data_IF_075499952743
#
_entry.id   IF_075499952743
#
_cell.length_a   1.000
_cell.length_b   1.000
_cell.length_c   1.000
_cell.angle_alpha   90.00
_cell.angle_beta   90.00
_cell.angle_gamma   90.00
#
_symmetry.space_group_name_H-M   'P 1'
#
loop_
_entity.id
_entity.type
_entity.pdbx_description
1 polymer ?
#
# COMPACT_ATOMS: atom_id res chain seq x y z
N UNK A 1 -18.09 -11.84 11.45
CA UNK A 1 -19.32 -11.84 11.25
C UNK A 1 -20.29 -11.36 9.99
N UNK A 2 -20.47 -12.19 8.91
CA UNK A 2 -20.78 -11.92 7.64
C UNK A 2 -21.84 -11.23 7.73
N UNK A 3 -22.09 -10.05 6.92
CA UNK A 3 -22.70 -8.74 6.65
C UNK A 3 -23.31 -8.93 5.47
N UNK A 4 -24.80 -9.61 5.62
CA UNK A 4 -25.30 -10.07 4.39
C UNK A 4 -25.89 -9.19 4.34
N UNK A 5 -25.68 -8.04 2.96
CA UNK A 5 -26.47 -6.90 2.43
C UNK A 5 -27.57 -7.60 1.16
N UNK A 6 -28.89 -7.03 2.05
CA UNK A 6 -29.84 -7.09 0.57
C UNK A 6 -30.15 -6.00 -0.23
N UNK A 7 -29.57 -5.44 -0.13
CA UNK A 7 -29.68 -4.15 -0.71
C UNK A 7 -30.11 -4.40 -2.59
N UNK A 8 -29.33 -5.39 -3.15
CA UNK A 8 -29.71 -6.21 -4.76
C UNK A 8 -30.79 -7.15 -4.90
N UNK A 9 -31.34 -7.83 -3.82
CA UNK A 9 -32.89 -9.01 -3.60
C UNK A 9 -33.40 -8.79 -4.76
N UNK A 10 -33.23 -7.40 -5.13
CA UNK A 10 -34.67 -7.03 -5.77
C UNK A 10 -33.80 -7.55 -8.13
N UNK A 11 -32.77 -8.03 -7.94
CA UNK A 11 -31.74 -7.77 -8.89
C UNK A 11 -31.24 -9.61 -8.99
N UNK A 12 -31.81 -10.29 -7.97
CA UNK A 12 -31.78 -11.45 -7.54
C UNK A 12 -30.38 -11.63 -7.50
N UNK A 13 -29.51 -11.22 -6.83
CA UNK A 13 -28.25 -11.10 -6.43
C UNK A 13 -28.22 -11.46 -4.72
N UNK A 14 -28.50 -13.03 -3.82
CA UNK A 14 -28.38 -12.88 -2.70
C UNK A 14 -27.31 -12.14 -1.81
N UNK A 15 -26.12 -12.31 -2.40
CA UNK A 15 -25.15 -11.39 -1.60
C UNK A 15 -24.09 -10.61 -2.73
N UNK A 16 -23.50 -9.51 -2.80
CA UNK A 16 -22.41 -9.34 -3.44
C UNK A 16 -21.41 -10.69 -3.34
N UNK A 17 -20.79 -10.75 -1.98
CA UNK A 17 -19.87 -11.48 -1.41
C UNK A 17 -19.87 -12.74 -2.24
N UNK A 18 -20.80 -13.61 -2.45
CA UNK A 18 -21.23 -14.72 -3.17
C UNK A 18 -21.38 -14.62 -4.99
N UNK A 19 -21.59 -13.70 -5.20
CA UNK A 19 -21.46 -13.11 -6.61
C UNK A 19 -20.30 -12.66 -6.57
N UNK A 20 -19.25 -12.43 -5.83
CA UNK A 20 -17.53 -12.16 -6.11
C UNK A 20 -17.21 -13.59 -6.74
N UNK A 21 -17.45 -14.41 -5.20
CA UNK A 21 -16.69 -15.62 -5.39
C UNK A 21 -16.74 -16.45 -7.03
N UNK A 22 -18.44 -16.43 -7.46
CA UNK A 22 -18.70 -17.11 -8.28
C UNK A 22 -18.25 -16.65 -9.48
N UNK A 23 -17.76 -14.97 -9.44
CA UNK A 23 -17.27 -14.25 -10.99
C UNK A 23 -15.77 -14.60 -10.87
N UNK A 24 -15.23 -14.76 -9.85
CA UNK A 24 -13.70 -14.49 -9.78
C UNK A 24 -13.55 -13.14 -9.41
N UNK A 25 -14.49 -12.36 -8.82
CA UNK A 25 -14.58 -10.84 -8.09
C UNK A 25 -13.49 -10.61 -7.24
N UNK A 26 -13.45 -11.40 -6.26
CA UNK A 26 -12.28 -11.44 -5.06
C UNK A 26 -11.11 -11.25 -5.79
N UNK A 27 -10.17 -10.44 -4.62
CA UNK A 27 -8.68 -10.29 -4.82
C UNK A 27 -8.33 -11.73 -4.70
N UNK A 28 -7.38 -11.91 -5.55
CA UNK A 28 -6.36 -13.01 -5.64
C UNK A 28 -5.11 -12.32 -5.01
N UNK A 29 -4.90 -12.85 -4.00
CA UNK A 29 -3.16 -12.59 -2.67
C UNK A 29 -2.37 -13.64 -3.29
N UNK A 30 -0.82 -13.29 -3.65
CA UNK A 30 0.14 -14.17 -3.43
C UNK A 30 1.43 -13.71 -3.46
N UNK A 31 2.61 -14.46 -2.96
CA UNK A 31 3.63 -13.96 -2.54
C UNK A 31 4.30 -13.40 -3.87
N UNK A 32 5.27 -12.59 -4.08
CA UNK A 32 6.18 -12.33 -4.97
C UNK A 32 6.78 -13.21 -5.22
N UNK A 33 6.82 -13.11 -7.34
CA UNK A 33 8.12 -13.82 -7.61
C UNK A 33 9.07 -13.33 -7.25
N UNK A 34 10.82 -14.37 -8.30
CA UNK A 34 11.55 -13.52 -8.23
C UNK A 34 11.94 -12.33 -8.48
N UNK A 35 11.27 -11.60 -9.55
CA UNK A 35 11.33 -10.18 -10.42
C UNK A 35 10.80 -9.03 -9.50
N UNK A 36 9.59 -9.35 -8.86
CA UNK A 36 8.67 -8.67 -8.31
C UNK A 36 9.48 -8.34 -6.70
N UNK A 37 9.87 -9.54 -6.45
CA UNK A 37 11.13 -9.40 -4.76
C UNK A 37 12.06 -8.66 -5.14
N UNK A 38 12.56 -8.48 -6.24
CA UNK A 38 14.13 -7.37 -6.71
C UNK A 38 13.41 -6.04 -6.63
N UNK A 39 12.39 -6.03 -7.28
CA UNK A 39 11.67 -4.71 -7.11
C UNK A 39 11.09 -4.35 -5.51
N UNK A 40 10.58 -5.22 -5.50
CA UNK A 40 10.13 -4.69 -3.39
C UNK A 40 11.03 -4.54 -2.97
N UNK A 41 12.20 -4.93 -2.87
CA UNK A 41 13.09 -4.52 -2.09
C UNK A 41 13.80 -3.39 -2.53
N UNK A 42 14.19 -2.83 -3.67
CA UNK A 42 14.54 -1.64 -4.53
C UNK A 42 13.41 -0.63 -3.96
N UNK A 43 12.10 -0.66 -3.55
CA UNK A 43 11.29 0.09 -2.67
C UNK A 43 11.56 0.30 -1.46
N UNK A 44 11.51 -0.88 -0.79
CA UNK A 44 12.04 -0.75 0.51
C UNK A 44 13.57 -0.03 0.88
N UNK A 45 14.17 -0.43 0.02
CA UNK A 45 15.52 0.25 -0.09
C UNK A 45 15.60 1.98 -0.10
N UNK A 46 14.86 1.94 -1.44
CA UNK A 46 14.51 3.65 -0.96
C UNK A 46 13.70 4.59 -0.14
N UNK A 47 12.17 3.32 0.22
CA UNK A 47 11.63 3.98 1.61
C UNK A 47 12.93 4.03 2.51
N UNK A 48 13.41 3.44 2.71
CA UNK A 48 14.05 2.86 4.66
C UNK A 48 14.91 4.27 4.13
N UNK A 49 15.96 4.78 3.18
CA UNK A 49 16.67 5.69 2.92
C UNK A 49 16.41 6.90 2.80
N UNK A 50 15.20 7.33 2.37
CA UNK A 50 14.41 8.40 2.27
C UNK A 50 13.41 9.08 3.18
N UNK A 51 12.50 7.77 3.22
CA UNK A 51 11.38 7.82 4.40
C UNK A 51 11.45 7.78 5.65
N UNK A 52 12.57 6.90 6.00
CA UNK A 52 12.35 6.31 7.30
C UNK A 52 11.68 7.52 8.56
N UNK A 53 12.48 8.73 8.13
CA UNK A 53 11.72 9.61 9.30
C UNK A 53 10.35 9.94 9.66
N UNK A 54 9.61 9.58 8.02
CA UNK A 54 8.33 10.19 8.01
C UNK A 54 7.17 8.71 8.06
N UNK A 55 7.85 7.76 8.32
CA UNK A 55 7.06 6.58 9.28
C UNK A 55 7.74 6.22 10.75
N UNK A 56 6.98 5.17 11.30
CA UNK A 56 7.47 4.82 12.57
C UNK A 56 8.10 3.07 12.18
N UNK A 57 8.28 2.32 11.51
CA UNK A 57 8.71 1.03 11.52
C UNK A 57 9.90 0.50 12.02
N UNK A 58 9.43 -0.51 12.83
CA UNK A 58 10.97 -0.99 13.51
C UNK A 58 11.28 -2.07 12.64
N UNK A 59 10.64 -2.74 11.75
CA UNK A 59 10.64 -3.34 10.56
C UNK A 59 9.49 -2.81 9.91
N UNK A 60 10.09 -2.70 8.37
CA UNK A 60 8.77 -2.71 7.19
C UNK A 60 7.59 -3.83 6.76
N UNK A 61 6.50 -3.77 7.04
CA UNK A 61 5.55 -4.73 6.84
C UNK A 61 6.34 -5.41 5.86
N UNK A 62 5.06 -6.66 5.36
CA UNK A 62 5.54 -7.61 4.57
C UNK A 62 5.10 -6.87 2.88
N UNK A 63 5.66 -7.10 2.38
CA UNK A 63 5.06 -6.77 0.51
C UNK A 63 4.55 -8.05 -0.52
N UNK A 64 3.18 -7.97 -0.62
CA UNK A 64 2.89 -9.29 -1.25
C UNK A 64 2.27 -8.90 -2.33
N UNK A 65 1.67 -9.49 -3.54
CA UNK A 65 1.21 -9.22 -4.66
C UNK A 65 -0.06 -9.39 -5.39
N UNK A 66 -1.41 -8.33 -5.64
CA UNK A 66 -2.59 -8.87 -5.75
C UNK A 66 -2.18 -9.31 -7.72
N UNK A 67 -2.48 -10.11 -7.70
CA UNK A 67 -2.54 -10.86 -8.70
C UNK A 67 -3.71 -10.63 -9.89
N UNK A 68 -5.10 -10.80 -9.62
CA UNK A 68 -5.97 -10.24 -10.63
C UNK A 68 -5.71 -9.16 -11.04
N UNK A 69 -5.87 -8.73 -12.37
CA UNK A 69 -6.46 -7.46 -13.25
C UNK A 69 -7.40 -7.17 -12.79
N UNK A 70 -8.09 -7.15 -12.35
CA UNK A 70 -9.41 -6.31 -11.84
C UNK A 70 -9.34 -5.96 -10.82
N UNK A 71 -8.29 -5.60 -9.90
CA UNK A 71 -8.74 -4.48 -9.11
C UNK A 71 -8.49 -3.70 -9.09
N UNK A 72 -9.81 -2.70 -7.85
CA UNK A 72 -9.81 -1.29 -8.11
C UNK A 72 -8.62 -0.82 -7.57
N UNK A 73 -7.94 -1.17 -6.21
CA UNK A 73 -6.72 -0.85 -5.82
C UNK A 73 -5.35 -1.34 -6.53
N UNK A 74 -4.57 -0.30 -6.64
CA UNK A 74 -3.19 -0.33 -7.19
C UNK A 74 -2.19 -0.59 -5.97
N UNK A 75 -2.60 -0.63 -4.55
CA UNK A 75 -2.19 -0.62 -3.35
C UNK A 75 -3.09 -1.53 -2.42
N UNK A 76 -2.43 -1.88 -1.51
CA UNK A 76 -3.64 -2.38 0.16
C UNK A 76 -2.85 -2.81 1.08
N UNK A 77 -3.08 -1.63 2.17
CA UNK A 77 -2.52 -1.78 3.32
C UNK A 77 -3.32 -2.63 4.63
N UNK A 78 -2.98 -3.94 5.06
CA UNK A 78 -3.65 -4.70 6.13
C UNK A 78 -3.65 -4.11 7.89
N UNK A 79 -4.10 -3.10 8.05
CA UNK A 79 -4.05 -2.56 9.13
C UNK A 79 -4.85 -2.75 10.26
N UNK A 80 -3.82 -2.44 11.67
CA UNK A 80 -4.53 -3.27 12.97
C UNK A 80 -4.66 -1.97 13.65
N UNK A 81 -5.75 -1.52 14.46
CA UNK A 81 -5.65 -0.32 15.48
C UNK A 81 -4.72 -0.86 16.33
N UNK A 82 -3.81 0.23 16.59
CA UNK A 82 -3.00 0.67 18.06
C UNK A 82 -3.24 1.59 19.02
N UNK A 83 -2.85 0.92 19.88
CA UNK A 83 -2.94 1.99 21.38
C UNK A 83 -1.60 2.44 21.80
N UNK A 84 -0.69 2.19 20.98
CA UNK A 84 1.11 2.66 20.96
C UNK A 84 0.86 4.17 20.55
N UNK A 85 1.90 4.57 21.51
CA UNK A 85 1.92 6.23 21.89
C UNK A 85 3.42 6.37 21.16
N UNK A 86 3.40 5.93 20.08
CA UNK A 86 4.26 5.93 18.73
C UNK A 86 4.78 7.13 17.59
N UNK A 87 5.35 8.06 17.56
CA UNK A 87 5.71 9.19 16.92
C UNK A 87 6.63 8.93 15.69
N UNK A 88 6.62 9.26 14.41
CA UNK A 88 7.92 9.77 13.64
C UNK A 88 8.35 10.55 14.44
N UNK A 89 9.57 11.10 13.64
CA UNK A 89 10.32 12.42 13.85
C UNK A 89 9.61 13.42 13.66
N UNK A 90 8.62 13.64 12.88
CA UNK A 90 8.22 14.94 12.95
C UNK A 90 7.17 14.84 14.07
N UNK A 91 6.87 14.79 15.19
CA UNK A 91 5.74 14.52 15.85
C UNK A 91 4.84 13.56 15.70
N UNK A 92 4.14 13.08 14.22
CA UNK A 92 3.06 12.79 14.14
C UNK A 92 3.07 11.19 14.96
N UNK A 93 1.83 11.13 15.44
CA UNK A 93 1.44 9.82 16.17
C UNK A 93 0.60 8.94 14.89
N UNK A 94 0.94 7.61 15.09
CA UNK A 94 0.36 6.79 14.67
C UNK A 94 -0.81 6.29 14.99
N UNK A 95 -1.90 5.90 14.29
CA UNK A 95 -2.95 5.15 14.56
C UNK A 95 -3.45 4.06 14.46
N UNK A 96 -2.54 3.02 13.62
CA UNK A 96 -2.53 1.37 13.12
C UNK A 96 -1.14 1.49 13.08
N UNK A 97 -1.00 -0.41 13.43
CA UNK A 97 -0.17 -1.18 12.95
C UNK A 97 0.06 -1.77 11.48
N UNK A 98 0.75 -1.77 10.60
CA UNK A 98 0.57 -2.47 9.22
C UNK A 98 1.15 -3.67 9.00
N UNK A 99 0.73 -4.74 9.03
CA UNK A 99 1.60 -6.34 9.23
C UNK A 99 2.21 -6.49 7.67
N UNK A 100 1.06 -6.48 6.87
CA UNK A 100 1.09 -7.01 5.48
C UNK A 100 0.87 -5.53 4.18
N UNK A 101 1.38 -5.76 3.22
CA UNK A 101 0.97 -4.62 2.15
C UNK A 101 1.14 -5.29 1.05
N UNK A 102 0.01 -5.19 0.06
CA UNK A 102 0.13 -5.63 -1.44
C UNK A 102 0.03 -4.29 -2.02
N UNK A 103 0.43 -5.44 -3.65
CA UNK A 103 0.82 -4.33 -4.81
C UNK A 103 0.45 -4.97 -5.62
N UNK A 104 -0.73 -4.31 -6.50
CA UNK A 104 -1.22 -4.60 -7.90
C UNK A 104 0.20 -5.43 -8.62
N UNK A 105 0.04 -6.15 -9.35
CA UNK A 105 0.89 -7.05 -10.54
C UNK A 105 1.77 -5.66 -11.31
N UNK A 106 0.67 -5.00 -11.59
CA UNK A 106 1.13 -4.05 -13.22
C UNK A 106 2.15 -3.14 -11.90
N UNK A 107 1.63 -2.97 -11.05
CA UNK A 107 2.71 -1.45 -10.54
C UNK A 107 4.12 -2.40 -10.17
N UNK A 108 4.44 -3.40 -10.06
CA UNK A 108 5.45 -3.54 -10.03
C UNK A 108 6.22 -4.50 -11.59
N UNK A 109 5.69 -4.02 -12.76
CA UNK A 109 5.89 -3.74 -14.14
C UNK A 109 7.59 -3.38 -14.21
N UNK A 110 8.61 -3.47 -15.21
CA UNK A 110 9.89 -2.69 -15.70
C UNK A 110 9.88 -1.46 -16.22
N UNK A 111 8.66 -0.66 -16.23
CA UNK A 111 8.80 0.75 -16.59
C UNK A 111 7.98 1.24 -15.62
N UNK A 112 7.45 0.86 -14.02
CA UNK A 112 6.83 1.84 -13.18
C UNK A 112 6.83 1.68 -12.29
N UNK A 113 9.00 1.65 -12.23
CA UNK A 113 9.25 2.53 -10.50
C UNK A 113 8.56 4.15 -10.44
N UNK A 114 8.62 4.69 -10.98
CA UNK A 114 8.27 6.41 -10.68
C UNK A 114 6.15 6.21 -10.46
N UNK A 115 5.54 5.69 -10.35
CA UNK A 115 4.47 4.86 -10.50
C UNK A 115 3.97 4.07 -8.80
N UNK A 116 5.10 3.47 -9.13
CA UNK A 116 5.32 2.07 -7.78
C UNK A 116 5.68 2.56 -6.27
N UNK A 117 6.41 3.89 -6.67
CA UNK A 117 7.48 4.60 -5.61
C UNK A 117 6.19 4.89 -4.41
N UNK A 118 5.45 5.80 -4.98
CA UNK A 118 4.39 6.12 -4.42
C UNK A 118 3.27 5.16 -3.84
N UNK A 119 2.63 4.90 -4.80
CA UNK A 119 2.20 3.74 -3.62
C UNK A 119 2.43 2.55 -3.21
N UNK A 120 3.53 2.42 -2.94
CA UNK A 120 3.74 1.41 -1.73
C UNK A 120 4.42 2.63 -0.22
N UNK A 121 4.99 4.17 -0.90
CA UNK A 121 5.15 4.54 0.25
C UNK A 121 3.77 4.95 0.89
N UNK A 122 2.74 5.63 0.21
CA UNK A 122 1.10 5.39 0.23
C UNK A 122 0.79 4.35 1.23
N UNK A 123 0.85 3.41 1.13
CA UNK A 123 0.32 2.08 1.87
C UNK A 123 1.00 1.91 2.99
N UNK A 124 2.57 2.34 3.02
CA UNK A 124 2.81 2.32 4.50
C UNK A 124 2.40 3.50 5.32
N UNK A 125 1.98 4.48 5.18
CA UNK A 125 1.65 5.92 5.69
C UNK A 125 0.15 5.43 6.11
N UNK A 126 -0.48 4.61 5.50
CA UNK A 126 -2.12 4.13 6.49
C UNK A 126 -1.81 3.45 7.82
N UNK A 127 -0.53 3.63 8.34
CA UNK A 127 -0.49 3.61 9.67
C UNK A 127 -0.62 4.86 10.69
N UNK A 128 -1.28 6.22 9.38
CA UNK A 128 -1.43 7.45 10.56
C UNK A 128 -2.90 7.78 10.07
N UNK A 129 -3.78 6.46 9.57
CA UNK A 129 -4.97 5.86 9.09
C UNK A 129 -5.27 6.46 7.86
N UNK A 130 -6.64 5.91 7.24
CA UNK A 130 -7.26 5.95 5.90
C UNK A 130 -7.01 6.98 5.40
N UNK A 131 -7.12 6.97 3.84
CA UNK A 131 -7.38 7.85 3.28
C UNK A 131 -8.36 9.63 3.26
N UNK A 132 -9.15 9.28 4.28
CA UNK A 132 -9.99 10.03 4.83
C UNK A 132 -9.30 10.88 5.98
N UNK A 133 -8.34 10.58 6.21
CA UNK A 133 -7.34 11.75 7.65
C UNK A 133 -6.99 12.82 7.26
N UNK A 134 -6.75 13.79 7.72
CA UNK A 134 -6.23 14.99 7.55
C UNK A 134 -4.69 14.61 8.03
N UNK A 135 -4.36 13.66 9.10
CA UNK A 135 -3.59 13.24 9.41
C UNK A 135 -2.28 12.42 8.35
N UNK A 136 -3.40 11.55 7.63
CA UNK A 136 -2.49 11.01 6.38
C UNK A 136 -1.78 12.05 5.31
N UNK A 137 -3.12 12.78 5.14
CA UNK A 137 -3.04 14.27 4.07
C UNK A 137 -1.52 14.61 4.22
N UNK A 138 -1.43 15.22 5.38
CA UNK A 138 -0.41 15.58 5.73
C UNK A 138 1.16 14.45 5.58
N UNK A 139 0.87 13.50 5.55
CA UNK A 139 2.13 12.78 5.10
C UNK A 139 2.39 12.80 4.21
N UNK A 140 0.86 12.69 3.20
CA UNK A 140 1.44 12.33 1.96
C UNK A 140 2.06 13.67 1.08
N UNK A 141 1.62 14.50 1.96
CA UNK A 141 2.30 16.31 1.39
C UNK A 141 3.92 16.10 1.65
N UNK A 142 4.12 15.36 2.54
CA UNK A 142 5.15 15.20 3.16
C UNK A 142 6.41 14.13 1.86
N UNK A 143 5.67 13.31 2.20
CA UNK A 143 6.00 12.42 0.81
C UNK A 143 6.74 12.88 -0.07
N UNK A 144 5.08 13.61 -1.09
CA UNK A 144 5.80 14.38 -2.58
C UNK A 144 6.92 15.69 -1.78
N UNK A 145 6.98 15.81 -0.88
CA UNK A 145 8.61 16.87 -0.90
C UNK A 145 9.10 16.23 -0.90
N UNK A 146 9.73 15.10 -0.17
CA UNK A 146 10.78 14.56 -0.41
C UNK A 146 10.98 13.47 -1.93
N UNK A 147 10.35 13.36 -2.61
CA UNK A 147 10.02 12.83 -4.02
C UNK A 147 10.66 13.82 -5.15
N UNK A 148 10.22 15.14 -4.27
CA UNK A 148 10.41 16.43 -5.56
C UNK A 148 12.19 16.63 -5.40
N UNK A 149 12.37 16.44 -3.68
CA UNK A 149 13.58 17.02 -3.35
C UNK A 149 14.64 16.14 -3.82
N UNK A 150 14.33 14.90 -4.06
CA UNK A 150 15.65 13.52 -3.99
C UNK A 150 15.27 13.32 -5.41
N UNK A 151 14.82 13.78 -6.59
CA UNK A 151 14.38 13.11 -8.06
C UNK A 151 15.69 13.02 -8.20
N UNK A 152 16.75 13.48 -8.27
CA UNK A 152 18.20 12.71 -8.81
C UNK A 152 18.23 11.88 -8.40
N UNK A 153 18.37 11.77 -7.35
CA UNK A 153 18.99 10.24 -6.65
C UNK A 153 18.09 9.22 -6.81
N UNK A 154 16.54 9.73 -6.68
CA UNK A 154 16.29 8.43 -6.86
C UNK A 154 15.49 7.84 -8.43
N UNK A 155 16.21 8.82 -10.01
CA UNK A 155 16.32 8.32 -10.96
C UNK A 155 17.23 7.16 -11.23
N UNK A 156 18.43 6.61 -10.28
CA UNK A 156 19.33 5.82 -10.14
C UNK A 156 18.85 5.04 -10.25
N UNK A 157 18.12 4.97 -8.79
CA UNK A 157 17.20 3.50 -8.65
C UNK A 157 15.75 3.57 -9.55
N UNK A 158 15.66 4.17 -10.72
CA UNK A 158 15.12 3.91 -11.91
C UNK A 158 15.29 3.61 -12.80
N UNK A 159 16.93 3.26 -12.78
CA UNK A 159 17.52 3.06 -14.00
C UNK A 159 18.16 1.36 -13.49
N UNK A 160 17.81 1.08 -11.88
CA UNK A 160 18.00 -0.59 -11.74
C UNK A 160 16.56 -1.46 -11.23
N UNK A 161 15.17 -0.57 -12.10
CA UNK A 161 14.18 -1.27 -11.97
C UNK A 161 13.42 -1.76 -13.41
#
# INVERSE_FOLDING_TARGET
>A
MRRVSYYFADLGIKDLYTLCEENCGLELKAPPDSQQLVRIKLLEEVAQKFFSHIYCYDKLPTCNVLVNKSTAALGEAYTHKTDKNIRNSLGVKIASDISEIYLAKETLDSMSFYSALPIYIHELLHQFGGDSSTVFHSMLFEMNRIILENRRELSEYAKQW
#
